data_IF_215632587363
#
_entry.id   IF_215632587363
#
_cell.length_a   1.000
_cell.length_b   1.000
_cell.length_c   1.000
_cell.angle_alpha   90.00
_cell.angle_beta   90.00
_cell.angle_gamma   90.00
#
_symmetry.space_group_name_H-M   'P 1'
#
loop_
_entity.id
_entity.type
_entity.pdbx_description
1 polymer ?
#
# COMPACT_ATOMS: atom_id res chain seq x y z
N UNK A 1 10.59 -8.34 -16.57
CA UNK A 1 9.98 -8.48 -15.34
C UNK A 1 10.69 -7.71 -14.66
N UNK A 2 9.98 -7.12 -13.07
CA UNK A 2 10.67 -6.24 -12.11
C UNK A 2 11.22 -7.39 -11.10
N UNK A 3 11.98 -6.49 -10.61
CA UNK A 3 12.46 -7.38 -9.29
C UNK A 3 12.11 -7.78 -8.35
N UNK A 4 12.60 -8.41 -7.38
CA UNK A 4 11.44 -8.62 -6.18
C UNK A 4 11.97 -7.66 -5.14
N UNK A 5 13.03 -6.91 -5.07
CA UNK A 5 13.52 -5.65 -4.76
C UNK A 5 12.63 -4.58 -4.95
N UNK A 6 12.38 -4.03 -6.21
CA UNK A 6 11.62 -3.00 -6.43
C UNK A 6 10.21 -3.39 -5.65
N UNK A 7 9.51 -4.60 -6.00
CA UNK A 7 8.06 -4.87 -5.83
C UNK A 7 7.99 -4.65 -4.55
N UNK A 8 8.69 -5.05 -2.97
CA UNK A 8 9.10 -5.17 -2.14
C UNK A 8 9.14 -3.86 -1.81
N UNK A 9 9.90 -2.86 -2.28
CA UNK A 9 10.00 -0.95 -2.81
C UNK A 9 8.89 -0.39 -3.00
N UNK A 10 8.30 -0.80 -3.73
CA UNK A 10 7.08 -0.16 -4.06
C UNK A 10 5.52 -0.68 -3.30
N UNK A 11 5.69 -1.62 -2.54
CA UNK A 11 4.73 -2.06 -1.60
C UNK A 11 4.92 -1.81 -0.13
N UNK A 12 6.00 -0.72 -0.06
CA UNK A 12 6.08 -0.26 1.23
C UNK A 12 5.98 1.38 1.27
N UNK A 13 6.52 1.47 -0.23
CA UNK A 13 5.97 3.05 -0.40
C UNK A 13 4.53 3.57 -0.02
N UNK A 14 3.29 2.43 -0.77
CA UNK A 14 2.41 2.42 -0.72
C UNK A 14 1.52 2.39 0.49
N UNK A 15 2.29 1.96 1.70
CA UNK A 15 2.27 1.49 3.11
C UNK A 15 2.63 2.27 4.13
N UNK A 16 3.86 2.65 3.80
CA UNK A 16 4.55 3.07 5.38
C UNK A 16 4.99 4.93 4.82
N UNK A 17 4.12 5.43 5.48
CA UNK A 17 4.17 7.19 5.54
C UNK A 17 5.48 7.88 5.51
N UNK A 18 6.93 7.22 6.65
CA UNK A 18 8.03 7.80 6.76
C UNK A 18 8.80 7.44 5.23
N UNK A 19 8.77 6.35 4.82
CA UNK A 19 9.56 6.14 3.57
C UNK A 19 9.03 6.85 2.30
N UNK A 20 7.74 7.10 2.39
CA UNK A 20 7.12 7.81 1.38
C UNK A 20 7.68 9.40 1.10
N UNK A 21 7.30 9.97 2.64
CA UNK A 21 7.70 11.47 2.77
C UNK A 21 9.54 11.65 2.47
N UNK A 22 10.34 10.42 2.51
CA UNK A 22 11.66 10.76 2.20
C UNK A 22 11.72 10.21 0.97
N UNK A 23 11.41 9.31 -0.05
CA UNK A 23 11.33 9.45 -1.45
C UNK A 23 10.46 10.35 -2.14
N UNK A 24 9.02 11.32 -1.57
CA UNK A 24 9.14 11.97 -2.27
C UNK A 24 10.05 13.61 -2.37
N UNK A 25 11.34 13.47 -1.39
CA UNK A 25 11.80 14.83 -1.54
C UNK A 25 12.83 14.07 -2.02
N UNK A 26 13.22 12.93 -2.52
CA UNK A 26 14.75 12.08 -3.01
C UNK A 26 14.42 10.90 -3.83
N UNK A 27 13.52 10.89 -4.75
CA UNK A 27 13.17 9.76 -5.11
C UNK A 27 14.24 8.79 -5.67
N UNK A 28 15.28 9.29 -6.56
CA UNK A 28 16.32 8.61 -7.00
C UNK A 28 17.53 8.20 -5.83
N UNK A 29 17.39 8.77 -5.35
CA UNK A 29 18.74 8.69 -4.28
C UNK A 29 18.12 7.97 -3.17
N UNK A 30 16.90 7.43 -2.35
CA UNK A 30 15.99 6.88 -1.85
C UNK A 30 15.86 5.31 -2.94
N UNK A 31 15.82 5.16 -4.20
CA UNK A 31 15.30 4.08 -4.41
C UNK A 31 16.89 3.46 -4.46
N UNK A 32 18.13 3.95 -4.84
CA UNK A 32 19.09 4.00 -4.99
C UNK A 32 19.51 3.22 -3.11
N UNK A 33 19.43 3.86 -2.06
CA UNK A 33 19.91 3.67 -0.71
C UNK A 33 18.91 2.09 -0.48
N UNK A 34 18.09 1.83 -1.42
CA UNK A 34 17.23 0.77 -0.88
C UNK A 34 17.34 -0.93 -1.39
N UNK A 35 18.43 -0.09 -2.36
CA UNK A 35 19.41 -1.38 -3.42
C UNK A 35 18.85 -1.54 -4.60
N UNK A 36 17.94 -0.66 -5.30
CA UNK A 36 17.68 -0.76 -6.42
C UNK A 36 18.50 -0.72 -7.67
N UNK A 37 18.93 -0.77 -8.72
CA UNK A 37 19.82 -0.81 -9.40
C UNK A 37 19.52 0.87 -10.46
N UNK A 38 20.68 1.42 -10.89
CA UNK A 38 20.42 2.89 -11.78
C UNK A 38 18.96 2.94 -12.36
N UNK A 39 19.06 1.93 -13.21
CA UNK A 39 17.26 1.62 -14.13
C UNK A 39 16.13 2.07 -13.19
N UNK A 40 15.89 0.62 -12.47
CA UNK A 40 15.07 1.42 -12.10
C UNK A 40 14.68 2.62 -10.81
N UNK A 41 15.64 2.90 -10.00
CA UNK A 41 16.06 4.34 -9.57
C UNK A 41 15.61 5.61 -10.54
N UNK A 42 15.84 5.42 -11.74
CA UNK A 42 15.43 5.87 -12.78
C UNK A 42 13.87 6.61 -13.71
N UNK A 43 13.49 4.43 -13.29
CA UNK A 43 11.97 4.61 -13.47
C UNK A 43 11.13 4.95 -12.20
N UNK A 44 11.45 4.75 -11.02
CA UNK A 44 11.02 5.57 -9.89
C UNK A 44 10.68 6.76 -9.69
N UNK A 45 11.65 7.42 -10.12
CA UNK A 45 11.54 9.07 -10.21
C UNK A 45 11.08 9.34 -11.43
N UNK A 46 10.61 8.79 -12.52
CA UNK A 46 9.47 8.88 -12.98
C UNK A 46 8.61 8.68 -12.67
N UNK A 47 8.08 7.91 -11.88
CA UNK A 47 6.62 7.63 -11.48
C UNK A 47 5.79 8.82 -10.91
N UNK A 48 4.50 8.87 -11.09
CA UNK A 48 3.33 9.81 -10.96
C UNK A 48 2.99 9.48 -9.35
N UNK A 49 3.55 10.88 -8.42
CA UNK A 49 3.73 10.92 -7.36
C UNK A 49 2.42 11.51 -7.08
N UNK A 50 1.59 12.02 -7.50
CA UNK A 50 0.41 12.32 -6.95
C UNK A 50 -0.47 11.16 -7.02
N UNK A 51 -0.83 10.06 -7.98
CA UNK A 51 -1.13 9.13 -8.33
C UNK A 51 -0.28 7.94 -6.67
N UNK A 52 0.39 7.96 -6.74
CA UNK A 52 1.23 7.08 -5.54
C UNK A 52 0.28 7.74 -4.41
N UNK A 53 0.67 9.11 -3.91
CA UNK A 53 0.04 9.58 -2.58
C UNK A 53 -1.48 8.83 -2.53
N UNK A 54 -2.51 9.15 -3.39
CA UNK A 54 -3.81 8.83 -3.44
C UNK A 54 -3.85 7.75 -3.07
N UNK A 55 -2.91 6.64 -4.16
CA UNK A 55 -3.23 5.14 -3.61
C UNK A 55 -2.86 5.43 -2.04
N UNK A 56 -2.12 5.38 -1.72
CA UNK A 56 -1.52 5.77 -0.02
C UNK A 56 -2.57 5.89 0.47
N UNK A 57 -2.98 6.96 0.82
CA UNK A 57 -3.92 7.57 1.22
C UNK A 57 -5.38 6.93 0.81
N UNK A 58 -5.94 5.88 0.12
CA UNK A 58 -6.77 5.20 -0.44
C UNK A 58 -6.41 4.00 0.91
N UNK A 59 -5.24 3.53 0.80
CA UNK A 59 -5.08 2.28 1.21
C UNK A 59 -5.13 2.24 3.51
N UNK A 60 -4.53 3.58 3.51
CA UNK A 60 -4.90 4.09 4.72
C UNK A 60 -5.83 4.15 5.59
N UNK A 61 -6.85 4.54 4.53
CA UNK A 61 -8.19 5.09 5.11
C UNK A 61 -9.06 3.34 4.87
N UNK A 62 -8.93 2.20 3.95
CA UNK A 62 -9.50 0.96 4.08
C UNK A 62 -8.53 0.57 5.38
N UNK A 63 -7.45 0.00 5.59
CA UNK A 63 -7.08 -0.45 6.91
C UNK A 63 -7.62 0.21 8.15
N UNK A 64 -7.82 1.49 8.14
CA UNK A 64 -8.19 2.31 9.27
C UNK A 64 -10.18 1.57 9.55
N UNK A 65 -10.31 1.33 8.26
CA UNK A 65 -12.23 0.65 8.62
C UNK A 65 -11.72 -0.45 9.04
N UNK A 66 -11.29 -1.39 7.80
CA UNK A 66 -11.04 -2.82 8.57
C UNK A 66 -9.96 -3.39 9.64
N UNK A 67 -9.31 -2.68 10.25
CA UNK A 67 -8.42 -2.73 11.09
C UNK A 67 -8.91 -3.02 12.76
N UNK A 68 -9.94 -2.33 12.75
CA UNK A 68 -10.74 -2.34 14.51
C UNK A 68 -12.08 -2.94 14.31
N UNK A 69 -12.55 -3.42 12.71
CA UNK A 69 -14.30 -4.28 13.31
C UNK A 69 -13.76 -5.72 13.75
N UNK A 70 -13.40 -6.14 14.67
CA UNK A 70 -13.97 -7.18 15.13
C UNK A 70 -15.50 -7.78 14.15
N UNK A 71 -15.43 -8.16 12.82
CA UNK A 71 -16.50 -8.74 12.71
C UNK A 71 -17.54 -9.79 13.46
N UNK A 72 -18.57 -9.49 13.75
CA UNK A 72 -19.51 -10.56 14.51
C UNK A 72 -19.55 -11.37 13.23
N UNK A 73 -18.76 -12.92 12.82
CA UNK A 73 -18.89 -13.20 12.12
C UNK A 73 -20.18 -14.12 11.50
N UNK A 74 -21.22 -13.89 12.48
CA UNK A 74 -22.29 -15.04 12.92
C UNK A 74 -23.68 -14.64 12.89
N UNK A 75 -24.20 -13.00 12.48
CA UNK A 75 -25.18 -13.14 12.84
C UNK A 75 -26.35 -12.97 11.11
N UNK A 76 -26.04 -12.60 10.07
CA UNK A 76 -26.59 -12.94 8.86
C UNK A 76 -26.98 -14.16 8.59
N UNK A 77 -26.42 -15.14 8.79
CA UNK A 77 -26.83 -16.34 8.20
C UNK A 77 -27.93 -16.76 9.12
N UNK A 78 -27.70 -16.78 10.65
CA UNK A 78 -28.52 -17.12 11.75
C UNK A 78 -30.02 -16.94 11.35
N UNK A 79 -30.05 -15.33 11.15
CA UNK A 79 -31.48 -14.80 10.83
C UNK A 79 -32.26 -15.06 9.61
N UNK A 80 -31.13 -15.91 8.42
CA UNK A 80 -31.80 -16.31 7.76
C UNK A 80 -32.27 -17.57 7.63
N UNK A 81 -31.80 -18.71 8.94
CA UNK A 81 -32.03 -19.67 9.41
C UNK A 81 -33.43 -19.64 10.23
N UNK A 82 -33.40 -18.88 10.88
CA UNK A 82 -34.34 -18.19 11.74
C UNK A 82 -35.57 -17.97 11.41
N UNK A 83 -35.85 -17.55 9.83
CA UNK A 83 -37.13 -17.35 9.00
C UNK A 83 -37.86 -18.88 8.17
N UNK A 84 -37.28 -19.86 8.70
CA UNK A 84 -37.34 -21.25 7.98
C UNK A 84 -37.81 -22.34 8.69
N UNK A 85 -38.12 -21.96 9.90
CA UNK A 85 -39.12 -22.58 11.30
C UNK A 85 -40.31 -21.27 11.73
#
# INVERSE_FOLDING_TARGET
MSSPALETYLARLYTDDALRAAFLLEPRAQALLHGLSQQEAEAMAAMDRVGLQMAAASYRAKRAAHGGRAKPAQRWWRRLLAAWT
#
